data_IF_211636015444
#
_entry.id   IF_211636015444
#
_cell.length_a   1.000
_cell.length_b   1.000
_cell.length_c   1.000
_cell.angle_alpha   90.00
_cell.angle_beta   90.00
_cell.angle_gamma   90.00
#
_symmetry.space_group_name_H-M   'P 1'
#
loop_
_entity.id
_entity.type
_entity.pdbx_description
1 polymer ?
#
# COMPACT_ATOMS: atom_id res chain seq x y z
N UNK A 1 -128.09 -24.72 49.42
CA UNK A 1 -126.70 -25.25 50.70
C UNK A 1 -125.73 -24.52 49.97
N UNK A 2 -124.83 -23.74 50.76
CA UNK A 2 -123.91 -22.70 50.62
C UNK A 2 -124.14 -21.78 48.77
N UNK A 3 -124.17 -20.57 49.12
CA UNK A 3 -123.34 -19.16 49.43
C UNK A 3 -122.38 -19.46 48.30
N UNK A 4 -121.60 -18.53 48.22
CA UNK A 4 -121.26 -16.84 48.34
C UNK A 4 -121.33 -16.16 46.77
N UNK A 5 -122.14 -15.49 46.53
CA UNK A 5 -121.75 -13.86 46.43
C UNK A 5 -120.59 -13.63 44.90
N UNK A 6 -120.93 -12.21 44.39
CA UNK A 6 -121.42 -10.99 44.61
C UNK A 6 -121.54 -10.27 43.39
N UNK A 7 -122.68 -9.74 43.72
CA UNK A 7 -122.67 -8.17 42.98
C UNK A 7 -121.66 -8.02 42.49
N UNK A 8 -121.64 -6.79 41.25
CA UNK A 8 -123.06 -6.12 40.48
C UNK A 8 -122.28 -5.21 39.66
N UNK A 9 -123.53 -4.31 38.85
CA UNK A 9 -123.74 -3.69 37.71
C UNK A 9 -123.01 -2.40 37.84
N UNK A 10 -122.17 -1.92 36.80
CA UNK A 10 -123.27 -0.93 36.32
C UNK A 10 -122.56 -0.23 35.26
N UNK A 11 -122.94 0.06 33.98
CA UNK A 11 -123.27 1.04 32.92
C UNK A 11 -122.47 1.80 32.30
N UNK A 12 -122.37 1.33 30.93
CA UNK A 12 -121.37 2.25 29.80
C UNK A 12 -122.04 3.86 30.00
N UNK A 13 -120.60 4.55 29.89
CA UNK A 13 -120.47 5.90 29.47
C UNK A 13 -119.36 5.79 27.85
N UNK A 14 -119.19 6.70 26.92
CA UNK A 14 -118.34 6.88 26.24
C UNK A 14 -117.65 7.91 26.63
N UNK A 15 -116.08 7.47 26.05
CA UNK A 15 -114.94 8.18 26.20
C UNK A 15 -114.09 7.77 25.05
N UNK A 16 -113.27 8.93 24.30
CA UNK A 16 -112.18 8.48 23.17
C UNK A 16 -110.97 8.64 23.82
N UNK A 17 -110.00 7.99 23.86
CA UNK A 17 -108.81 8.77 23.87
C UNK A 17 -107.82 8.19 22.61
N UNK A 18 -107.24 9.45 22.20
CA UNK A 18 -106.26 9.18 20.75
C UNK A 18 -105.01 8.26 21.72
N UNK A 19 -104.41 7.51 20.80
CA UNK A 19 -103.29 7.32 21.17
C UNK A 19 -101.85 8.41 20.62
N UNK A 20 -101.54 9.06 21.81
CA UNK A 20 -100.51 10.14 21.70
C UNK A 20 -99.51 9.71 20.93
N UNK A 21 -99.46 10.26 20.01
CA UNK A 21 -97.87 10.11 19.44
C UNK A 21 -96.47 10.97 20.18
N UNK A 22 -95.68 10.12 20.52
CA UNK A 22 -94.54 11.21 21.58
C UNK A 22 -93.74 11.86 20.56
N UNK A 23 -94.02 12.45 19.71
CA UNK A 23 -92.80 13.17 18.83
C UNK A 23 -91.63 14.24 19.67
N UNK A 24 -90.61 13.09 19.66
CA UNK A 24 -89.27 13.47 20.14
C UNK A 24 -88.92 14.69 19.33
N UNK A 25 -88.97 16.00 19.94
CA UNK A 25 -88.16 17.25 19.23
C UNK A 25 -86.87 17.15 20.22
N UNK A 26 -86.02 17.15 19.61
CA UNK A 26 -85.01 17.39 20.19
C UNK A 26 -84.45 18.95 20.13
N UNK A 27 -83.98 19.67 21.34
CA UNK A 27 -84.15 20.76 21.30
C UNK A 27 -82.63 21.35 20.94
N UNK A 28 -82.88 21.59 19.32
CA UNK A 28 -81.77 22.06 18.97
C UNK A 28 -80.62 23.08 19.53
N UNK A 29 -81.87 23.86 20.11
CA UNK A 29 -81.06 25.38 21.25
C UNK A 29 -80.04 24.53 22.14
N UNK A 30 -80.57 23.42 22.70
CA UNK A 30 -79.20 23.26 24.11
C UNK A 30 -78.06 22.30 23.38
N UNK A 31 -78.08 22.36 22.67
CA UNK A 31 -76.88 21.80 21.94
C UNK A 31 -75.52 22.76 21.15
N UNK A 32 -76.56 23.89 20.63
CA UNK A 32 -75.84 24.92 20.41
C UNK A 32 -75.28 25.92 21.12
N UNK A 33 -75.47 25.45 22.53
CA UNK A 33 -74.97 26.33 23.98
C UNK A 33 -74.24 25.73 24.99
N UNK A 34 -74.06 24.01 24.55
CA UNK A 34 -73.52 23.19 25.21
C UNK A 34 -71.80 23.15 24.53
N UNK A 35 -70.86 23.90 26.04
CA UNK A 35 -69.58 24.76 25.46
C UNK A 35 -68.70 23.26 26.00
N UNK A 36 -69.15 22.24 26.40
CA UNK A 36 -68.17 21.01 26.91
C UNK A 36 -67.60 19.71 25.38
N UNK A 37 -68.15 20.56 24.14
CA UNK A 37 -67.18 19.73 22.72
C UNK A 37 -65.96 20.76 22.72
N UNK A 38 -65.54 22.22 23.03
CA UNK A 38 -65.34 23.07 22.65
C UNK A 38 -63.16 22.35 23.10
N UNK A 39 -63.13 22.14 23.90
CA UNK A 39 -62.44 21.55 23.99
C UNK A 39 -62.07 20.24 22.90
N UNK A 40 -62.41 19.51 22.34
CA UNK A 40 -62.33 18.33 21.52
C UNK A 40 -61.85 19.37 19.86
N UNK A 41 -62.63 20.51 19.76
CA UNK A 41 -62.14 21.27 18.69
C UNK A 41 -60.90 21.70 18.58
N UNK A 42 -60.67 21.81 19.72
CA UNK A 42 -58.75 23.09 19.80
C UNK A 42 -57.76 21.49 19.63
N UNK A 43 -58.10 20.53 20.73
CA UNK A 43 -57.66 19.30 20.54
C UNK A 43 -57.03 18.47 18.99
N UNK A 44 -58.32 18.58 17.72
CA UNK A 44 -58.62 18.25 17.07
C UNK A 44 -57.60 19.08 15.79
N UNK A 45 -58.08 20.40 16.16
CA UNK A 45 -57.13 21.64 15.15
C UNK A 45 -55.83 21.25 15.98
N UNK A 46 -55.11 21.33 16.87
CA UNK A 46 -53.80 20.88 17.69
C UNK A 46 -53.01 19.70 16.85
N UNK A 47 -53.90 18.77 16.56
CA UNK A 47 -53.16 17.06 16.30
C UNK A 47 -53.05 17.51 14.40
N UNK A 48 -53.61 17.87 13.61
CA UNK A 48 -52.98 18.90 12.65
C UNK A 48 -51.73 18.89 12.42
N UNK A 49 -51.40 19.97 12.80
CA UNK A 49 -49.88 20.27 12.80
C UNK A 49 -48.80 19.25 13.37
N UNK A 50 -49.04 18.68 14.63
CA UNK A 50 -48.60 17.56 15.35
C UNK A 50 -48.46 16.81 14.54
N UNK A 51 -49.11 16.40 13.64
CA UNK A 51 -48.64 14.71 12.56
C UNK A 51 -48.56 15.46 11.12
N UNK A 52 -48.22 16.79 10.79
CA UNK A 52 -47.29 17.38 9.89
C UNK A 52 -45.63 17.03 10.17
N UNK A 53 -45.63 17.55 11.32
CA UNK A 53 -44.80 17.65 12.26
C UNK A 53 -44.03 16.42 12.15
N UNK A 54 -44.58 15.22 12.73
CA UNK A 54 -44.20 13.86 12.37
C UNK A 54 -43.81 13.43 11.16
N UNK A 55 -44.61 13.85 9.88
CA UNK A 55 -44.22 13.38 8.88
C UNK A 55 -43.36 13.86 8.47
N UNK A 56 -43.41 14.92 8.06
CA UNK A 56 -42.05 16.10 8.04
C UNK A 56 -40.90 15.71 8.64
N UNK A 57 -40.46 15.10 9.82
CA UNK A 57 -39.34 14.15 10.57
C UNK A 57 -39.33 13.03 9.90
N UNK A 58 -40.63 11.96 9.64
CA UNK A 58 -40.45 11.04 8.81
C UNK A 58 -39.67 11.08 7.39
N UNK A 59 -40.32 12.34 6.14
CA UNK A 59 -39.70 12.19 5.23
C UNK A 59 -37.91 12.83 5.35
N UNK A 60 -37.93 13.83 6.12
CA UNK A 60 -36.72 14.10 6.22
C UNK A 60 -35.59 12.77 7.09
N UNK A 61 -36.11 11.76 7.66
CA UNK A 61 -35.63 10.66 8.36
C UNK A 61 -35.38 9.91 6.87
N UNK A 62 -36.04 9.79 6.27
CA UNK A 62 -35.84 9.24 4.58
C UNK A 62 -34.64 9.88 3.93
N UNK A 63 -35.01 10.85 3.95
CA UNK A 63 -33.65 12.01 2.87
C UNK A 63 -32.34 11.41 3.41
N UNK A 64 -32.15 11.43 4.99
CA UNK A 64 -30.85 10.99 5.54
C UNK A 64 -30.31 9.43 5.03
N UNK A 65 -31.51 8.51 4.97
CA UNK A 65 -31.81 6.93 4.85
C UNK A 65 -30.77 7.16 3.58
N UNK A 66 -31.23 7.53 2.58
CA UNK A 66 -31.36 8.10 0.91
C UNK A 66 -29.87 8.36 1.29
N UNK A 67 -29.43 9.58 1.30
CA UNK A 67 -28.26 9.98 1.37
C UNK A 67 -26.99 9.35 2.16
N UNK A 68 -27.35 8.21 2.63
CA UNK A 68 -26.50 7.01 3.52
C UNK A 68 -26.09 5.99 2.53
N UNK A 69 -27.16 5.56 1.78
CA UNK A 69 -27.00 4.57 0.51
C UNK A 69 -26.33 4.87 -0.70
N UNK A 70 -26.78 6.85 -1.27
CA UNK A 70 -25.89 7.14 -2.16
C UNK A 70 -24.24 7.28 -1.50
N UNK A 71 -24.39 8.11 -0.58
CA UNK A 71 -22.65 8.25 0.11
C UNK A 71 -21.74 6.94 -0.10
N UNK A 72 -22.82 5.36 0.66
CA UNK A 72 -22.05 4.36 0.66
C UNK A 72 -21.61 3.46 -0.57
N UNK A 73 -22.40 3.66 -1.67
CA UNK A 73 -22.21 3.58 -3.02
C UNK A 73 -21.24 4.17 -3.77
N UNK A 74 -21.22 5.51 -3.65
CA UNK A 74 -20.66 6.70 -4.27
C UNK A 74 -18.63 6.26 -3.46
N UNK A 75 -18.68 5.78 -2.50
CA UNK A 75 -17.68 5.52 -1.75
C UNK A 75 -16.84 4.27 -2.71
N UNK A 76 -17.70 2.79 -2.96
CA UNK A 76 -16.94 2.06 -3.33
C UNK A 76 -17.17 1.93 -4.96
N UNK A 77 -17.62 3.19 -5.29
CA UNK A 77 -17.76 3.40 -7.24
C UNK A 77 -16.41 4.14 -6.91
N UNK A 78 -15.91 5.30 -6.34
CA UNK A 78 -14.74 6.06 -6.17
C UNK A 78 -14.16 5.32 -6.37
N UNK A 79 -13.46 4.26 -4.66
CA UNK A 79 -12.33 3.53 -4.48
C UNK A 79 -11.80 2.41 -5.69
N UNK A 80 -13.48 1.97 -6.63
CA UNK A 80 -12.90 1.16 -7.83
C UNK A 80 -12.04 1.98 -8.91
N UNK A 81 -12.76 3.09 -9.04
CA UNK A 81 -12.21 4.15 -9.98
C UNK A 81 -10.93 4.24 -9.69
N UNK A 82 -10.49 4.59 -8.71
CA UNK A 82 -9.36 4.61 -8.06
C UNK A 82 -8.31 4.03 -8.07
N UNK A 83 -8.64 2.51 -7.96
CA UNK A 83 -7.17 1.84 -8.37
C UNK A 83 -7.41 1.10 -9.43
N UNK A 84 -8.09 1.75 -10.72
CA UNK A 84 -8.01 1.96 -12.06
C UNK A 84 -7.88 2.96 -12.78
N UNK A 85 -7.75 4.22 -11.70
CA UNK A 85 -7.25 5.82 -12.39
C UNK A 85 -7.37 5.85 -13.95
N UNK A 86 -5.67 5.22 -14.32
CA UNK A 86 -5.33 5.32 -15.48
C UNK A 86 -5.79 4.62 -16.28
N UNK A 87 -6.69 3.56 -16.62
CA UNK A 87 -7.67 2.31 -17.26
C UNK A 87 -8.58 3.32 -18.33
N UNK A 88 -8.32 3.03 -19.75
CA UNK A 88 -9.71 3.31 -20.83
C UNK A 88 -11.14 3.39 -20.13
N UNK A 89 -10.90 1.98 -19.04
CA UNK A 89 -12.24 1.57 -18.72
C UNK A 89 -12.88 1.93 -17.39
N UNK A 90 -12.22 3.32 -16.90
CA UNK A 90 -12.35 3.51 -15.50
C UNK A 90 -13.30 3.65 -15.20
N UNK A 91 -14.11 4.76 -15.78
CA UNK A 91 -15.69 5.63 -15.75
C UNK A 91 -16.86 4.31 -16.19
N UNK A 92 -16.57 2.76 -17.01
CA UNK A 92 -17.44 2.04 -16.69
C UNK A 92 -17.28 1.01 -15.92
N UNK A 93 -16.23 0.78 -14.96
CA UNK A 93 -15.92 0.26 -13.84
C UNK A 93 -16.37 1.12 -12.91
N UNK A 94 -16.09 2.62 -12.83
CA UNK A 94 -17.19 3.12 -11.28
C UNK A 94 -18.66 3.05 -11.26
N UNK A 95 -18.90 3.01 -12.83
CA UNK A 95 -20.78 3.04 -13.08
C UNK A 95 -20.93 1.43 -12.56
N UNK A 96 -20.25 0.46 -13.07
CA UNK A 96 -21.00 -0.69 -12.69
C UNK A 96 -20.64 -0.97 -11.00
N UNK A 97 -19.26 -0.50 -10.50
CA UNK A 97 -19.54 -0.84 -9.00
C UNK A 97 -20.84 0.00 -8.15
N UNK A 98 -20.84 1.62 -8.56
CA UNK A 98 -22.33 1.78 -8.07
C UNK A 98 -23.47 1.30 -8.14
N UNK A 99 -23.50 0.71 -9.48
CA UNK A 99 -25.18 -0.04 -9.98
C UNK A 99 -24.65 -1.37 -8.97
N UNK A 100 -23.60 -1.90 -8.43
CA UNK A 100 -23.93 -3.22 -7.78
C UNK A 100 -24.30 -2.61 -6.24
N UNK A 101 -23.58 -1.27 -5.80
CA UNK A 101 -23.96 -1.16 -4.38
C UNK A 101 -25.12 -0.27 -3.95
N UNK A 102 -25.58 0.48 -5.21
CA UNK A 102 -27.07 1.12 -5.18
C UNK A 102 -28.11 0.60 -5.58
N UNK A 103 -28.99 0.22 -5.50
CA UNK A 103 -30.43 -0.69 -5.28
C UNK A 103 -31.38 0.14 -6.45
N UNK A 104 -31.37 -0.36 -7.73
CA UNK A 104 -32.45 0.37 -8.51
C UNK A 104 -33.99 0.78 -8.07
N UNK A 105 -34.08 2.05 -8.17
CA UNK A 105 -35.43 2.22 -7.75
C UNK A 105 -35.65 2.75 -6.23
N UNK A 106 -34.90 2.56 -5.15
CA UNK A 106 -34.60 3.18 -4.10
C UNK A 106 -35.17 3.92 -3.75
N UNK A 107 -36.13 3.95 -2.63
CA UNK A 107 -37.15 4.76 -2.23
C UNK A 107 -38.38 5.47 -3.60
N UNK A 108 -38.39 4.40 -3.76
CA UNK A 108 -39.00 5.25 -6.11
C UNK A 108 -37.95 6.53 -5.83
N UNK A 109 -37.16 6.96 -5.44
CA UNK A 109 -35.76 7.71 -6.20
C UNK A 109 -35.48 7.52 -7.73
N UNK A 110 -35.74 8.82 -8.28
CA UNK A 110 -34.83 9.06 -9.35
C UNK A 110 -33.87 9.28 -9.77
N UNK A 111 -32.72 9.06 -10.22
CA UNK A 111 -30.94 9.44 -9.84
C UNK A 111 -30.87 10.80 -11.25
N UNK A 112 -29.86 11.31 -10.99
CA UNK A 112 -29.34 11.72 -11.71
C UNK A 112 -27.72 10.67 -12.82
N UNK A 113 -27.44 10.97 -13.85
CA UNK A 113 -26.23 10.17 -14.03
C UNK A 113 -25.00 10.68 -13.31
N UNK A 114 -23.98 10.03 -13.33
CA UNK A 114 -22.63 10.07 -11.89
C UNK A 114 -22.03 10.97 -12.81
N UNK A 115 -21.35 12.27 -11.98
CA UNK A 115 -20.64 13.17 -12.75
C UNK A 115 -19.22 12.62 -11.55
N UNK A 116 -18.03 12.20 -12.85
CA UNK A 116 -16.82 11.34 -12.28
C UNK A 116 -16.41 12.42 -13.24
N UNK A 117 -14.81 13.55 -11.70
CA UNK A 117 -14.23 14.49 -11.97
C UNK A 117 -12.62 13.99 -12.01
N UNK A 118 -11.61 14.20 -12.64
CA UNK A 118 -10.41 13.91 -12.53
C UNK A 118 -9.70 15.40 -11.90
N UNK A 119 -9.92 15.80 -10.96
CA UNK A 119 -8.99 16.69 -10.35
C UNK A 119 -7.10 16.57 -10.54
N UNK A 120 -6.94 17.32 -11.17
CA UNK A 120 -5.65 17.01 -11.28
C UNK A 120 -4.86 18.94 -11.28
N UNK A 121 -4.07 18.97 -9.91
CA UNK A 121 -3.53 20.32 -9.52
C UNK A 121 -1.42 19.79 -9.67
N UNK A 122 -0.83 21.03 -10.31
CA UNK A 122 0.21 20.69 -10.32
C UNK A 122 0.63 20.76 -8.78
N UNK A 123 1.32 19.54 -8.34
CA UNK A 123 2.32 19.41 -7.01
C UNK A 123 1.55 18.61 -6.00
N UNK A 124 0.04 18.27 -6.70
CA UNK A 124 -0.65 17.49 -5.42
C UNK A 124 -0.89 16.28 -5.91
N UNK A 125 -1.60 15.59 -5.01
CA UNK A 125 -1.60 14.17 -5.77
C UNK A 125 -2.97 14.24 -6.44
N UNK A 126 -2.68 13.09 -7.55
CA UNK A 126 -4.41 13.08 -8.40
C UNK A 126 -5.38 12.77 -7.53
N UNK A 127 -6.31 13.72 -7.59
CA UNK A 127 -7.76 12.97 -6.72
C UNK A 127 -8.93 12.73 -8.16
N UNK A 128 -10.21 11.46 -7.47
CA UNK A 128 -10.82 11.32 -8.57
C UNK A 128 -12.34 11.47 -7.12
N UNK A 129 -12.98 12.23 -7.96
CA UNK A 129 -13.91 12.70 -7.48
C UNK A 129 -15.85 12.15 -8.39
N UNK A 130 -16.24 11.59 -7.49
CA UNK A 130 -17.70 10.55 -7.93
C UNK A 130 -18.57 11.55 -7.43
N UNK A 131 -19.74 11.79 -7.86
CA UNK A 131 -20.91 12.84 -7.32
C UNK A 131 -22.08 12.71 -8.25
N UNK A 132 -22.76 12.23 -7.53
CA UNK A 132 -24.77 11.70 -7.76
C UNK A 132 -25.84 12.65 -6.60
N UNK A 133 -26.52 12.65 -7.38
CA UNK A 133 -27.69 13.41 -7.11
C UNK A 133 -28.93 12.62 -7.45
N UNK A 134 -30.14 12.78 -6.22
CA UNK A 134 -31.43 11.65 -6.70
C UNK A 134 -32.49 12.26 -6.22
N UNK A 135 -33.85 12.26 -6.60
CA UNK A 135 -35.10 13.13 -6.20
C UNK A 135 -35.81 12.16 -5.51
N UNK A 136 -36.08 12.81 -4.52
CA UNK A 136 -37.09 11.46 -2.97
C UNK A 136 -38.46 11.80 -3.12
N UNK A 137 -39.28 11.26 -3.52
CA UNK A 137 -40.58 11.73 -3.20
C UNK A 137 -40.86 11.65 -1.64
N UNK A 138 -41.85 12.40 -1.45
CA UNK A 138 -42.00 12.96 0.22
C UNK A 138 -43.69 11.81 0.10
N UNK A 139 -43.64 11.59 1.59
CA UNK A 139 -45.11 11.02 1.85
C UNK A 139 -45.65 11.69 2.76
N UNK A 140 -45.78 12.29 3.26
CA UNK A 140 -46.47 13.45 4.28
C UNK A 140 -45.91 14.96 3.91
N UNK A 141 -44.66 15.46 3.65
CA UNK A 141 -44.78 16.67 3.41
C UNK A 141 -45.44 17.59 1.62
N UNK A 142 -46.12 16.46 1.20
CA UNK A 142 -46.97 16.83 0.07
C UNK A 142 -48.25 16.96 0.74
N UNK A 143 -48.57 16.73 1.62
CA UNK A 143 -50.05 17.48 2.39
C UNK A 143 -49.50 18.85 2.12
N UNK A 144 -48.07 19.28 2.89
CA UNK A 144 -47.95 20.65 2.30
C UNK A 144 -47.26 21.50 1.55
N UNK A 145 -47.94 20.80 0.30
CA UNK A 145 -47.23 21.16 -0.71
C UNK A 145 -46.17 20.64 -1.35
N UNK A 146 -44.96 20.14 -0.82
CA UNK A 146 -43.67 19.73 -0.90
C UNK A 146 -43.69 18.03 -1.19
N UNK A 147 -44.17 17.69 -2.97
CA UNK A 147 -44.04 16.23 -3.35
C UNK A 147 -42.67 15.54 -3.56
N UNK A 148 -41.56 16.49 -3.70
CA UNK A 148 -40.21 15.73 -3.75
C UNK A 148 -38.99 16.82 -2.49
N UNK A 149 -38.06 16.09 -2.74
CA UNK A 149 -36.70 16.81 -2.42
C UNK A 149 -35.41 15.87 -3.11
N UNK A 150 -34.63 16.56 -3.40
CA UNK A 150 -33.39 16.58 -3.91
C UNK A 150 -32.30 16.22 -2.66
N UNK A 151 -31.27 15.36 -3.15
CA UNK A 151 -30.54 14.52 -2.08
C UNK A 151 -29.24 14.52 -2.52
N UNK A 152 -27.69 15.04 -2.87
CA UNK A 152 -26.58 14.78 -3.54
C UNK A 152 -25.72 14.21 -2.57
N UNK A 153 -24.84 13.53 -2.88
CA UNK A 153 -23.48 13.03 -2.28
C UNK A 153 -22.61 13.11 -3.30
N UNK A 154 -21.11 12.96 -2.86
CA UNK A 154 -19.85 12.92 -3.20
C UNK A 154 -18.77 12.36 -3.25
N UNK A 155 -18.39 11.42 -3.10
CA UNK A 155 -17.12 10.73 -2.56
C UNK A 155 -15.77 11.26 -3.17
N UNK A 156 -14.40 10.98 -2.88
CA UNK A 156 -13.02 11.92 -3.09
C UNK A 156 -12.64 11.18 -2.72
N UNK A 157 -11.55 10.58 -3.86
CA UNK A 157 -10.41 9.32 -3.62
C UNK A 157 -9.02 9.74 -3.95
N UNK A 158 -7.80 10.00 -3.02
CA UNK A 158 -6.75 10.82 -3.64
C UNK A 158 -5.89 9.60 -3.63
N UNK A 159 -5.29 9.54 -4.72
CA UNK A 159 -4.03 8.61 -5.09
C UNK A 159 -2.38 8.85 -4.68
N UNK A 160 -2.56 8.15 -2.97
CA UNK A 160 -1.11 8.75 -2.59
C UNK A 160 -0.14 7.22 -4.03
N UNK A 161 0.10 7.88 -4.69
CA UNK A 161 1.60 7.59 -5.66
C UNK A 161 2.45 7.26 -4.16
N UNK A 162 2.71 6.07 -3.11
CA UNK A 162 3.69 5.84 -2.82
C UNK A 162 4.82 5.66 -3.54
N UNK A 163 6.02 6.16 -3.83
CA UNK A 163 6.99 5.56 -4.24
C UNK A 163 7.49 4.19 -4.54
N UNK A 164 8.11 3.90 -5.52
CA UNK A 164 8.59 2.11 -5.85
C UNK A 164 10.19 2.35 -5.38
N UNK A 165 10.54 1.63 -4.66
CA UNK A 165 11.93 1.28 -4.63
C UNK A 165 12.10 -0.07 -4.66
N UNK A 166 13.06 -0.35 -5.84
CA UNK A 166 13.04 -1.91 -6.06
C UNK A 166 14.61 -2.21 -6.13
N UNK A 167 14.89 -3.09 -6.26
CA UNK A 167 16.66 -3.85 -5.95
C UNK A 167 16.82 -4.93 -7.14
N UNK A 168 17.64 -4.84 -8.12
CA UNK A 168 17.61 -6.24 -8.93
C UNK A 168 18.96 -7.23 -8.58
N UNK A 169 18.68 -8.10 -7.80
CA UNK A 169 19.46 -8.70 -7.35
C UNK A 169 20.09 -9.33 -8.61
N UNK A 170 21.53 -9.43 -9.36
CA UNK A 170 21.29 -10.53 -10.45
C UNK A 170 22.80 -11.09 -10.43
N UNK A 171 22.17 -12.77 -11.01
CA UNK A 171 23.59 -13.41 -11.50
C UNK A 171 24.31 -13.24 -12.25
N UNK A 172 25.13 -13.20 -12.10
CA UNK A 172 26.70 -12.86 -12.85
C UNK A 172 27.49 -14.01 -12.70
N UNK A 173 27.45 -15.13 -12.39
CA UNK A 173 28.54 -16.36 -11.64
C UNK A 173 28.99 -16.85 -13.17
N UNK A 174 29.72 -17.81 -13.62
CA UNK A 174 30.25 -18.60 -14.74
C UNK A 174 28.94 -19.22 -15.32
N UNK A 175 27.88 -19.94 -14.85
CA UNK A 175 26.93 -20.62 -15.46
C UNK A 175 26.02 -20.08 -16.34
N UNK A 176 25.75 -18.47 -16.32
CA UNK A 176 25.56 -17.35 -16.84
C UNK A 176 26.05 -17.20 -18.31
N UNK A 177 27.24 -17.21 -18.24
CA UNK A 177 27.98 -17.51 -19.95
C UNK A 177 27.60 -17.87 -20.73
N UNK A 178 26.63 -19.58 -19.99
CA UNK A 178 26.47 -20.12 -21.31
C UNK A 178 24.83 -20.21 -22.13
N UNK A 179 24.63 -20.81 -23.16
CA UNK A 179 23.09 -20.43 -23.69
C UNK A 179 22.51 -19.08 -23.45
N UNK A 180 23.39 -17.88 -23.64
CA UNK A 180 22.98 -16.70 -23.76
C UNK A 180 21.91 -16.11 -22.81
N UNK A 181 22.21 -16.72 -21.55
CA UNK A 181 21.50 -16.06 -20.07
C UNK A 181 21.85 -14.79 -19.77
N UNK A 182 23.18 -14.66 -19.71
CA UNK A 182 23.45 -13.32 -19.34
C UNK A 182 22.93 -12.42 -20.24
N UNK A 183 22.76 -12.59 -21.67
CA UNK A 183 22.21 -11.39 -22.47
C UNK A 183 20.77 -11.50 -22.84
N UNK A 184 19.77 -12.37 -21.95
CA UNK A 184 18.50 -12.50 -21.45
C UNK A 184 18.30 -12.07 -20.28
N UNK A 185 19.22 -12.01 -19.46
CA UNK A 185 19.31 -11.23 -18.05
C UNK A 185 19.41 -9.69 -18.65
N UNK A 186 20.29 -9.29 -19.43
CA UNK A 186 20.51 -7.82 -19.61
C UNK A 186 19.14 -6.88 -19.90
N UNK A 187 18.87 -7.80 -21.65
CA UNK A 187 17.41 -7.70 -21.72
C UNK A 187 16.49 -7.41 -21.33
N UNK A 188 16.19 -8.36 -20.39
CA UNK A 188 14.81 -8.39 -19.34
C UNK A 188 15.03 -7.56 -18.48
N UNK A 189 16.38 -7.00 -18.09
CA UNK A 189 16.41 -5.71 -16.92
C UNK A 189 16.28 -4.51 -17.51
N UNK A 190 16.76 -4.35 -18.78
CA UNK A 190 16.29 -3.12 -19.61
C UNK A 190 14.88 -3.38 -19.86
N UNK A 191 14.28 -3.74 -20.29
CA UNK A 191 12.75 -4.35 -20.41
C UNK A 191 11.95 -3.45 -19.48
N UNK A 192 12.44 -3.99 -18.22
CA UNK A 192 11.72 -3.82 -16.75
C UNK A 192 12.02 -2.22 -16.58
N UNK A 193 13.07 -2.24 -16.86
CA UNK A 193 13.63 -0.31 -16.56
C UNK A 193 12.80 -0.08 -17.64
N UNK A 194 13.00 -0.21 -19.08
CA UNK A 194 11.83 0.41 -19.97
C UNK A 194 9.58 0.42 -19.22
N UNK A 195 9.88 -0.61 -18.76
CA UNK A 195 7.89 -0.80 -18.17
C UNK A 195 8.32 0.64 -16.79
N UNK A 196 8.72 0.13 -16.29
CA UNK A 196 8.64 0.83 -14.83
C UNK A 196 8.86 2.78 -15.01
N UNK A 197 9.96 3.20 -16.13
CA UNK A 197 10.18 4.68 -15.88
C UNK A 197 9.17 4.66 -16.78
N UNK A 198 8.35 4.32 -18.49
CA UNK A 198 7.64 4.03 -19.55
C UNK A 198 8.45 5.12 -20.50
N UNK A 199 7.66 6.39 -20.86
CA UNK A 199 8.41 7.26 -21.65
C UNK A 199 9.09 8.55 -21.03
N UNK A 200 9.32 8.54 -19.73
CA UNK A 200 10.56 9.00 -18.40
C UNK A 200 11.67 8.74 -18.78
N UNK A 201 12.57 10.06 -18.32
CA UNK A 201 14.26 9.23 -18.27
C UNK A 201 14.47 9.78 -17.08
N UNK A 202 13.71 10.37 -16.00
CA UNK A 202 14.01 10.31 -14.80
C UNK A 202 12.50 10.54 -14.16
N UNK A 203 12.45 9.71 -12.22
CA UNK A 203 11.03 9.40 -12.10
C UNK A 203 11.21 9.89 -10.41
N UNK A 204 11.19 10.79 -10.11
CA UNK A 204 11.12 11.10 -8.56
C UNK A 204 10.25 9.81 -7.15
N UNK A 205 9.51 9.10 -7.46
CA UNK A 205 8.68 8.15 -7.28
C UNK A 205 9.15 6.62 -7.27
N UNK A 206 10.07 6.29 -8.21
CA UNK A 206 11.12 5.54 -8.69
C UNK A 206 12.56 5.75 -8.54
N UNK A 207 12.95 4.76 -7.66
CA UNK A 207 14.07 4.33 -7.35
C UNK A 207 14.57 2.48 -7.89
N UNK A 208 15.36 2.42 -8.43
CA UNK A 208 16.26 1.36 -8.69
C UNK A 208 17.55 1.25 -8.45
N UNK A 209 17.60 0.14 -7.83
CA UNK A 209 19.30 -0.58 -7.01
C UNK A 209 20.03 -1.77 -8.19
N UNK A 210 20.79 -1.70 -8.58
CA UNK A 210 21.22 -2.77 -8.88
C UNK A 210 22.35 -3.76 -8.00
N UNK A 211 22.44 -4.95 -8.23
CA UNK A 211 23.13 -5.49 -6.90
C UNK A 211 23.25 -6.90 -7.97
N UNK A 212 24.48 -6.76 -8.90
CA UNK A 212 25.55 -7.77 -9.42
C UNK A 212 26.07 -8.47 -8.73
N UNK A 213 25.85 -10.24 -8.60
CA UNK A 213 26.52 -11.08 -7.75
C UNK A 213 27.05 -12.07 -8.21
N UNK A 214 28.00 -12.74 -8.07
CA UNK A 214 28.93 -13.84 -8.45
C UNK A 214 29.36 -14.76 -6.94
N UNK A 215 30.35 -15.19 -6.31
CA UNK A 215 30.75 -15.71 -5.45
C UNK A 215 30.66 -14.48 -4.21
N UNK A 216 30.78 -13.51 -4.92
CA UNK A 216 30.88 -12.17 -3.85
C UNK A 216 29.78 -10.91 -3.87
N UNK A 217 29.68 -10.25 -3.50
CA UNK A 217 28.78 -8.61 -3.96
C UNK A 217 30.16 -7.50 -3.58
N UNK A 218 30.25 -6.21 -4.69
CA UNK A 218 30.85 -5.65 -4.86
C UNK A 218 30.07 -4.46 -4.13
N UNK A 219 30.31 -4.03 -3.21
CA UNK A 219 29.83 -2.81 -2.11
C UNK A 219 30.66 -1.47 -2.84
N UNK A 220 32.04 -1.77 -2.62
CA UNK A 220 32.95 -0.55 -3.20
C UNK A 220 32.97 -0.30 -1.53
N UNK A 221 34.45 0.57 -1.52
CA UNK A 221 34.92 1.11 0.10
C UNK A 221 33.06 1.52 0.39
N UNK A 222 33.09 0.79 1.87
CA UNK A 222 32.14 1.43 2.92
C UNK A 222 32.58 2.11 3.82
N UNK A 223 33.88 2.18 3.74
CA UNK A 223 34.85 2.57 5.47
C UNK A 223 34.61 1.35 6.76
N UNK A 224 35.76 2.15 7.46
CA UNK A 224 36.27 1.06 8.55
C UNK A 224 35.13 0.83 9.41
N UNK A 225 33.94 1.67 9.13
CA UNK A 225 32.30 1.07 10.49
C UNK A 225 31.94 -0.39 9.92
N UNK A 226 31.65 -0.48 8.39
CA UNK A 226 31.38 -1.46 7.69
C UNK A 226 32.37 -3.04 7.35
N UNK A 227 33.54 -2.48 7.06
CA UNK A 227 34.39 -3.66 6.61
C UNK A 227 35.37 -4.40 7.83
N UNK A 228 35.24 -5.59 7.99
CA UNK A 228 36.42 -6.34 8.76
C UNK A 228 37.87 -6.24 8.08
N UNK A 229 38.62 -5.49 8.48
CA UNK A 229 39.86 -5.48 8.36
C UNK A 229 41.06 -5.76 8.87
N UNK A 230 40.31 -7.05 10.47
CA UNK A 230 41.41 -7.16 11.19
C UNK A 230 42.56 -8.25 10.64
N UNK A 231 42.24 -8.61 9.42
CA UNK A 231 43.34 -10.03 9.08
C UNK A 231 43.68 -9.35 7.62
N UNK A 232 43.59 -8.38 7.32
CA UNK A 232 44.04 -7.84 6.34
C UNK A 232 45.02 -6.47 6.38
N UNK A 233 46.39 -6.96 5.70
CA UNK A 233 47.29 -5.39 5.87
C UNK A 233 47.47 -4.29 5.15
N UNK A 234 47.19 -3.09 5.97
CA UNK A 234 46.67 -1.91 5.19
C UNK A 234 47.17 -1.70 3.59
N UNK A 235 47.64 -2.09 3.40
CA UNK A 235 48.58 -1.67 2.04
C UNK A 235 47.59 -3.05 0.78
N UNK A 236 46.65 -3.74 1.21
CA UNK A 236 45.83 -4.35 0.38
C UNK A 236 44.31 -3.49 0.75
N UNK A 237 44.26 -2.28 1.69
CA UNK A 237 42.83 -1.71 1.92
C UNK A 237 42.40 -1.05 0.77
N UNK A 238 43.34 -0.20 0.25
CA UNK A 238 43.11 1.44 -0.25
C UNK A 238 43.16 0.93 -1.39
N UNK A 239 41.96 1.72 -2.05
CA UNK A 239 41.66 1.93 -2.85
C UNK A 239 42.27 2.74 -4.34
N UNK A 240 42.02 2.62 -5.62
CA UNK A 240 43.10 3.60 -6.29
C UNK A 240 42.75 3.35 -7.98
N UNK A 241 42.54 2.29 -8.09
CA UNK A 241 42.76 2.06 -9.93
C UNK A 241 44.01 0.37 -10.17
N UNK A 242 44.27 0.29 -8.61
CA UNK A 242 45.43 -0.83 -8.77
C UNK A 242 44.14 -2.45 -8.39
N UNK A 243 44.47 -2.89 -9.61
CA UNK A 243 44.21 -4.54 -9.21
C UNK A 243 44.80 -4.95 -8.38
N UNK A 244 45.88 -5.32 -8.01
CA UNK A 244 46.76 -5.75 -6.31
C UNK A 244 45.66 -5.61 -5.46
N UNK A 245 45.07 -4.93 -5.17
CA UNK A 245 44.33 -3.59 -3.95
C UNK A 245 42.96 -4.25 -3.91
N UNK A 246 41.98 -4.10 -2.95
CA UNK A 246 40.78 -4.67 -2.76
C UNK A 246 39.63 -3.68 -2.91
N UNK A 247 39.13 -4.31 -4.35
CA UNK A 247 38.04 -3.72 -5.33
C UNK A 247 36.38 -3.67 -4.77
N UNK A 248 36.33 -3.38 -3.52
CA UNK A 248 35.07 -3.49 -2.91
C UNK A 248 34.29 -4.97 -2.74
N UNK A 249 34.63 -6.00 -2.84
CA UNK A 249 34.02 -7.33 -2.89
C UNK A 249 34.09 -7.91 -1.02
N UNK A 250 32.23 -8.26 -1.24
CA UNK A 250 32.57 -8.86 0.36
C UNK A 250 32.03 -10.04 0.64
N UNK A 251 32.51 -10.84 1.49
CA UNK A 251 31.63 -12.57 1.71
C UNK A 251 30.97 -12.33 1.90
N UNK A 252 29.92 -13.21 2.06
CA UNK A 252 28.68 -13.06 2.26
C UNK A 252 29.16 -13.64 4.00
N UNK A 253 28.18 -13.21 4.81
CA UNK A 253 27.88 -13.29 6.11
C UNK A 253 27.77 -14.83 6.40
N UNK A 254 27.61 -15.39 7.91
CA UNK A 254 27.36 -17.14 8.06
C UNK A 254 26.14 -16.31 8.58
N UNK A 255 24.84 -16.72 7.49
CA UNK A 255 23.71 -17.28 8.32
C UNK A 255 23.37 -18.38 8.93
N UNK A 256 22.95 -18.20 10.02
CA UNK A 256 22.28 -19.52 10.52
C UNK A 256 21.59 -20.84 10.26
N UNK A 257 21.97 -22.18 10.23
CA UNK A 257 22.43 -23.22 9.08
C UNK A 257 20.95 -23.80 9.69
N UNK A 258 20.24 -23.17 10.60
CA UNK A 258 18.32 -23.60 11.05
C UNK A 258 17.49 -22.04 10.70
N UNK A 259 16.22 -21.46 10.34
CA UNK A 259 15.43 -20.95 10.63
C UNK A 259 14.46 -21.00 11.52
N UNK A 260 14.17 -19.89 12.30
CA UNK A 260 12.36 -20.71 13.21
C UNK A 260 11.65 -20.31 12.29
N UNK A 261 11.04 -21.68 12.73
CA UNK A 261 9.17 -21.43 11.75
C UNK A 261 8.25 -20.69 12.37
N UNK A 262 8.71 -19.88 13.45
CA UNK A 262 8.13 -18.56 14.24
C UNK A 262 8.11 -17.15 13.38
N UNK A 263 7.69 -16.86 12.76
CA UNK A 263 8.06 -14.92 12.07
C UNK A 263 7.92 -13.83 13.25
N UNK A 264 7.79 -14.46 14.49
CA UNK A 264 8.17 -13.35 15.68
C UNK A 264 9.55 -13.68 16.29
N UNK A 265 10.21 -14.80 15.92
CA UNK A 265 11.46 -14.52 16.53
C UNK A 265 12.51 -14.60 15.70
N UNK A 266 13.40 -13.46 15.81
CA UNK A 266 14.64 -13.04 15.63
C UNK A 266 15.62 -14.07 16.35
N UNK A 267 16.26 -15.06 15.56
CA UNK A 267 17.63 -15.73 15.35
C UNK A 267 18.50 -14.74 15.98
N UNK A 268 19.47 -15.21 16.77
CA UNK A 268 20.76 -14.60 17.17
C UNK A 268 21.52 -14.41 16.22
N UNK A 269 21.54 -14.95 14.83
CA UNK A 269 22.26 -14.96 13.88
C UNK A 269 21.48 -14.57 13.10
N UNK A 270 20.12 -14.50 12.73
CA UNK A 270 19.48 -14.13 11.28
C UNK A 270 18.76 -12.99 11.18
N UNK A 271 19.88 -12.43 10.16
CA UNK A 271 19.95 -10.69 9.80
C UNK A 271 18.87 -10.55 8.78
N UNK A 272 17.52 -9.76 9.56
CA UNK A 272 16.96 -8.95 8.07
C UNK A 272 18.16 -7.42 7.56
N UNK A 273 18.03 -7.64 6.63
CA UNK A 273 18.34 -6.19 5.96
C UNK A 273 18.25 -4.99 6.66
N UNK A 274 16.82 -5.05 7.06
CA UNK A 274 15.78 -3.94 7.67
C UNK A 274 15.99 -3.14 9.16
N UNK A 275 17.07 -4.17 9.59
CA UNK A 275 16.81 -4.26 11.38
C UNK A 275 18.18 -4.63 11.79
N UNK A 276 19.23 -5.04 11.10
CA UNK A 276 20.60 -4.72 11.43
C UNK A 276 21.70 -3.65 11.48
N UNK A 277 21.60 -3.27 12.80
CA UNK A 277 22.73 -2.34 13.28
C UNK A 277 23.96 -2.84 12.86
N UNK A 278 25.13 -1.76 13.09
CA UNK A 278 26.73 -2.42 12.42
C UNK A 278 26.79 -3.04 14.01
N UNK A 279 26.48 -2.78 14.82
CA UNK A 279 26.62 -3.87 16.00
C UNK A 279 25.76 -5.12 16.02
N UNK A 280 24.85 -5.61 15.56
CA UNK A 280 23.98 -6.59 15.01
C UNK A 280 24.24 -7.62 14.05
N UNK A 281 24.75 -6.88 13.04
CA UNK A 281 25.10 -8.01 11.40
C UNK A 281 26.60 -8.05 11.37
N UNK A 282 27.59 -7.52 12.41
CA UNK A 282 28.61 -7.04 12.50
C UNK A 282 29.32 -6.65 11.00
N UNK A 283 30.40 -6.71 11.19
CA UNK A 283 31.19 -5.99 9.74
C UNK A 283 31.53 -7.33 8.71
N UNK A 284 31.33 -6.33 7.53
CA UNK A 284 31.34 -7.47 6.30
C UNK A 284 32.97 -7.81 5.75
N UNK A 285 33.38 -9.08 6.10
CA UNK A 285 34.78 -9.36 5.67
C UNK A 285 34.95 -9.16 4.12
N UNK A 286 36.05 -8.62 3.94
CA UNK A 286 36.98 -8.16 2.57
C UNK A 286 37.07 -9.61 1.77
N UNK A 287 36.66 -10.34 0.83
CA UNK A 287 36.85 -10.95 0.06
C UNK A 287 38.15 -11.02 -1.25
N UNK A 288 38.77 -11.85 -0.66
CA UNK A 288 40.44 -11.82 -1.29
C UNK A 288 40.20 -12.86 -1.93
N UNK A 289 41.41 -13.03 -3.27
CA UNK A 289 41.53 -14.47 -4.32
C UNK A 289 43.15 -14.20 -3.96
N UNK A 290 43.30 -16.12 -3.88
CA UNK A 290 42.85 -16.94 -3.17
C UNK A 290 42.88 -16.48 -1.69
N UNK A 291 41.95 -17.84 -1.45
CA UNK A 291 41.47 -17.07 0.01
C UNK A 291 42.63 -17.73 0.50
N UNK A 292 43.08 -16.43 2.17
CA UNK A 292 44.04 -16.08 2.95
C UNK A 292 45.15 -16.97 2.96
N UNK A 293 44.87 -18.25 3.51
CA UNK A 293 45.38 -19.37 3.29
C UNK A 293 46.04 -20.33 2.17
N UNK A 294 45.00 -20.31 1.04
CA UNK A 294 45.68 -20.68 0.10
C UNK A 294 46.07 -19.59 -0.98
N UNK A 295 47.14 -18.50 -0.33
CA UNK A 295 47.13 -17.53 -0.99
C UNK A 295 49.09 -17.60 -1.23
N UNK A 296 49.42 -17.68 -2.36
CA UNK A 296 50.86 -17.51 -2.64
C UNK A 296 51.54 -16.81 -2.87
N UNK A 297 50.53 -15.40 -2.57
CA UNK A 297 51.06 -14.30 -2.06
C UNK A 297 51.43 -13.95 -0.59
N UNK A 298 51.46 -14.96 0.60
CA UNK A 298 52.01 -15.47 1.49
C UNK A 298 53.51 -15.13 0.96
N UNK A 299 53.66 -14.68 -0.10
CA UNK A 299 55.77 -14.85 -0.30
C UNK A 299 56.02 -13.29 -0.25
N UNK A 300 54.82 -12.51 0.21
CA UNK A 300 54.96 -11.15 0.13
C UNK A 300 56.08 -10.75 1.99
N UNK A 301 57.05 -10.55 1.65
CA UNK A 301 57.73 -10.39 3.40
C UNK A 301 57.08 -9.52 4.03
N UNK A 302 56.56 -10.23 5.28
CA UNK A 302 56.00 -10.03 6.25
C UNK A 302 56.94 -9.42 7.46
N UNK A 303 57.74 -8.80 7.65
CA UNK A 303 58.45 -8.67 8.75
C UNK A 303 57.53 -8.12 10.46
N UNK A 304 56.93 -9.63 10.35
CA UNK A 304 56.35 -9.38 12.12
C UNK A 304 57.21 -10.13 13.07
N UNK A 305 57.92 -9.96 13.87
CA UNK A 305 58.77 -10.39 14.60
C UNK A 305 58.27 -11.20 15.98
N UNK A 306 57.58 -12.59 15.28
CA UNK A 306 56.98 -13.61 16.29
C UNK A 306 56.36 -15.22 15.65
N UNK A 307 57.18 -16.27 15.77
CA UNK A 307 56.17 -17.13 14.74
C UNK A 307 55.22 -17.93 15.58
N UNK A 308 54.14 -18.53 15.28
CA UNK A 308 53.72 -19.43 13.89
C UNK A 308 52.70 -20.04 13.72
N UNK A 309 51.08 -19.82 13.29
CA UNK A 309 50.18 -20.23 13.22
C UNK A 309 50.34 -21.68 12.87
N UNK A 310 51.04 -22.37 12.60
CA UNK A 310 51.68 -23.86 12.48
C UNK A 310 51.44 -24.29 11.47
N UNK A 311 52.84 -23.54 10.75
CA UNK A 311 52.88 -24.13 9.41
C UNK A 311 52.75 -24.38 8.00
N UNK A 312 53.56 -23.93 6.93
CA UNK A 312 53.52 -24.78 5.93
C UNK A 312 54.95 -24.75 5.52
N UNK A 313 55.94 -25.52 5.79
CA UNK A 313 57.26 -25.90 6.06
C UNK A 313 58.07 -25.63 4.93
N UNK A 314 58.35 -23.86 4.09
CA UNK A 314 59.55 -23.61 3.48
C UNK A 314 59.68 -21.89 3.94
N UNK A 315 61.17 -21.55 4.51
CA UNK A 315 61.30 -20.30 4.51
C UNK A 315 60.91 -19.83 3.32
N UNK A 316 60.57 -18.38 3.50
CA UNK A 316 60.71 -17.45 2.12
C UNK A 316 62.38 -17.37 1.60
N UNK A 317 62.52 -17.71 0.35
CA UNK A 317 63.97 -17.34 0.39
C UNK A 317 64.75 -16.07 0.66
N UNK A 318 65.88 -16.12 0.98
CA UNK A 318 66.42 -14.52 0.74
C UNK A 318 66.72 -14.07 -0.35
N UNK A 319 66.69 -12.44 -0.02
CA UNK A 319 65.91 -11.83 -1.15
C UNK A 319 65.23 -12.08 -2.40
N UNK A 320 64.36 -12.53 -3.00
CA UNK A 320 64.08 -12.74 -3.81
C UNK A 320 65.13 -11.83 -5.17
N UNK A 321 65.20 -12.31 -5.91
CA UNK A 321 66.94 -11.49 -6.41
C UNK A 321 66.29 -10.22 -7.49
N UNK A 322 66.81 -9.28 -6.83
CA UNK A 322 66.26 -8.26 -7.32
C UNK A 322 65.43 -7.42 -6.47
N UNK A 323 64.93 -7.47 -5.26
CA UNK A 323 63.65 -6.90 -4.83
C UNK A 323 64.76 -6.14 -3.60
N UNK A 324 65.38 -5.04 -3.90
CA UNK A 324 66.21 -4.29 -3.15
C UNK A 324 65.16 -3.39 -1.92
N UNK A 325 63.99 -2.95 -2.51
CA UNK A 325 63.15 -2.44 -2.09
C UNK A 325 61.45 -2.56 -1.40
N UNK A 326 61.54 -3.03 -0.46
CA UNK A 326 60.28 -3.45 0.00
C UNK A 326 59.18 -2.91 -0.47
N UNK A 327 59.04 -1.51 -0.37
CA UNK A 327 58.20 -0.69 -0.57
C UNK A 327 57.83 -0.39 -2.18
N UNK A 328 58.66 -0.14 -3.12
CA UNK A 328 58.60 -0.80 -4.59
C UNK A 328 57.80 -2.20 -4.92
N UNK A 329 58.67 -3.70 -4.23
CA UNK A 329 57.64 -4.94 -4.02
C UNK A 329 56.52 -5.16 -3.96
N UNK A 330 56.25 -3.70 -2.38
CA UNK A 330 54.56 -3.71 -2.18
C UNK A 330 53.65 -2.76 -3.07
N UNK A 331 54.41 -2.10 -3.55
CA UNK A 331 53.52 -1.11 -4.83
C UNK A 331 53.73 -2.19 -6.13
N UNK A 332 53.64 -3.55 -6.56
CA UNK A 332 54.22 -4.59 -7.41
C UNK A 332 55.14 -3.79 -8.39
N UNK A 333 56.33 -3.51 -8.24
CA UNK A 333 57.16 -2.91 -8.81
C UNK A 333 58.19 -4.20 -8.51
N UNK A 334 59.24 -3.95 -9.45
CA UNK A 334 60.53 -4.88 -9.41
C UNK A 334 61.50 -4.20 -8.95
N UNK A 335 62.95 -5.06 -9.77
CA UNK A 335 64.40 -4.13 -8.84
C UNK A 335 64.43 -2.66 -9.24
N UNK A 336 64.33 -2.38 -11.06
CA UNK A 336 64.38 -1.22 -11.44
C UNK A 336 63.02 -0.11 -11.58
N UNK A 337 61.98 -0.60 -10.81
CA UNK A 337 61.01 0.27 -10.87
C UNK A 337 59.78 -0.43 -12.08
N UNK A 338 60.21 -1.29 -12.60
CA UNK A 338 59.13 -1.48 -13.55
C UNK A 338 58.12 -2.19 -12.75
N UNK A 339 56.77 -1.79 -13.20
CA UNK A 339 55.66 -2.94 -12.61
C UNK A 339 55.37 -4.21 -13.19
N UNK A 340 55.70 -5.02 -12.16
CA UNK A 340 55.50 -6.40 -12.58
C UNK A 340 54.69 -6.95 -12.90
N UNK A 341 53.60 -7.03 -14.51
CA UNK A 341 52.33 -7.88 -14.44
C UNK A 341 52.23 -8.52 -13.70
N UNK A 342 50.53 -8.46 -13.30
CA UNK A 342 49.82 -9.27 -12.55
C UNK A 342 49.84 -10.37 -12.96
N UNK A 343 49.93 -11.40 -13.22
CA UNK A 343 50.40 -12.49 -13.62
C UNK A 343 48.56 -13.09 -14.29
N UNK A 344 48.66 -13.06 -15.80
CA UNK A 344 47.43 -13.01 -16.51
C UNK A 344 46.68 -14.21 -16.02
N UNK A 345 45.42 -13.48 -16.40
CA UNK A 345 44.15 -14.14 -16.01
C UNK A 345 43.61 -14.61 -14.71
N UNK A 346 42.51 -14.20 -14.22
CA UNK A 346 42.08 -14.75 -12.74
C UNK A 346 42.73 -14.92 -11.33
N UNK A 347 43.65 -14.20 -11.21
CA UNK A 347 44.48 -14.19 -10.31
C UNK A 347 44.31 -12.48 -9.69
N UNK A 348 44.89 -12.88 -8.30
CA UNK A 348 44.83 -10.76 -7.41
C UNK A 348 43.66 -11.12 -6.69
N UNK A 349 43.66 -10.21 -5.93
CA UNK A 349 42.43 -10.11 -4.56
C UNK A 349 40.97 -10.01 -5.60
N UNK A 350 40.78 -9.05 -6.35
CA UNK A 350 39.47 -9.10 -6.70
C UNK A 350 39.30 -10.37 -8.33
N UNK A 351 39.82 -11.54 -7.64
CA UNK A 351 39.07 -12.80 -9.08
C UNK A 351 37.52 -12.87 -8.69
N UNK A 352 37.10 -12.72 -10.14
CA UNK A 352 35.72 -12.81 -10.32
C UNK A 352 34.77 -11.75 -9.14
N UNK A 353 35.65 -10.68 -8.88
CA UNK A 353 34.73 -9.81 -8.07
C UNK A 353 33.83 -9.02 -9.56
N UNK A 354 32.31 -9.09 -9.05
CA UNK A 354 31.45 -8.53 -9.88
C UNK A 354 31.63 -7.23 -9.56
N UNK A 355 31.07 -6.17 -11.31
CA UNK A 355 31.23 -5.00 -10.76
C UNK A 355 30.16 -4.21 -9.75
N UNK A 356 30.37 -2.91 -9.54
CA UNK A 356 30.48 -2.23 -8.32
C UNK A 356 29.01 -1.77 -8.02
N UNK A 357 27.80 -2.47 -6.71
CA UNK A 357 26.38 -2.08 -6.58
C UNK A 357 26.38 -0.99 -7.30
N UNK A 358 25.26 -0.66 -8.23
CA UNK A 358 24.80 0.26 -8.52
C UNK A 358 23.62 1.16 -7.12
N UNK A 359 24.03 2.02 -6.40
CA UNK A 359 22.94 2.13 -5.25
C UNK A 359 21.52 3.15 -6.27
N UNK A 360 20.46 3.09 -5.13
CA UNK A 360 19.48 3.57 -5.79
C UNK A 360 19.37 5.13 -6.65
N UNK A 361 18.93 5.24 -8.17
CA UNK A 361 19.45 6.10 -8.58
C UNK A 361 17.78 6.35 -9.79
N UNK A 362 16.95 7.74 -9.37
CA UNK A 362 15.86 7.61 -10.52
C UNK A 362 16.16 8.02 -12.13
N UNK A 363 17.30 7.89 -12.71
CA UNK A 363 17.69 7.73 -13.95
C UNK A 363 17.77 6.84 -14.32
N UNK A 364 17.10 7.20 -15.82
CA UNK A 364 16.57 5.40 -16.61
C UNK A 364 18.16 5.56 -17.45
N UNK A 365 18.92 6.32 -17.80
CA UNK A 365 19.83 6.48 -18.15
C UNK A 365 21.05 5.87 -17.96
N UNK A 366 21.28 6.12 -16.66
CA UNK A 366 22.29 5.46 -15.51
C UNK A 366 21.94 4.13 -15.12
N UNK A 367 20.49 3.92 -14.83
CA UNK A 367 20.01 2.52 -15.15
C UNK A 367 20.49 1.76 -16.42
N UNK A 368 20.66 1.97 -17.83
CA UNK A 368 20.62 1.60 -18.64
C UNK A 368 21.69 1.11 -19.37
N UNK A 369 22.70 2.65 -19.18
CA UNK A 369 24.20 1.89 -19.49
C UNK A 369 24.76 1.43 -18.44
N UNK A 370 24.35 1.38 -16.70
CA UNK A 370 24.68 0.10 -16.30
C UNK A 370 24.68 -0.99 -16.48
N UNK A 371 23.29 -1.41 -16.91
CA UNK A 371 23.08 -2.80 -17.15
C UNK A 371 23.63 -3.35 -18.65
N UNK A 372 23.88 -2.36 -19.24
CA UNK A 372 24.83 -2.73 -20.88
C UNK A 372 26.63 -2.90 -20.73
N UNK A 373 26.57 -2.14 -19.76
CA UNK A 373 28.31 -2.38 -19.39
C UNK A 373 28.44 -3.15 -18.27
N UNK A 374 28.18 -3.58 -17.05
CA UNK A 374 28.37 -4.26 -15.42
C UNK A 374 28.09 -5.70 -15.85
N UNK A 375 27.27 -5.99 -16.46
CA UNK A 375 26.60 -7.36 -16.51
C UNK A 375 27.38 -8.14 -17.80
N UNK A 376 28.81 -8.90 -17.21
CA UNK A 376 29.45 -9.79 -17.92
C UNK A 376 30.13 -10.67 -17.71
#
# INVERSE_FOLDING_TARGET
>A
MRLTGSRARSRNTARSQLRQQAGWKLPYRQLLRDQRGSAITWIAVSLIPLLLAFGAATDIARGYLFRSELSSALDAAALAGGRVFNSPTRDEDIQRFFNANFPTGFMNATLSPLDIQVIAEPGQPERLRVAASGTVPTLFMKLAGIDSFSVAASAEVTRANTGLQLVMVLDTTGSMAWGGKIEALRQASQDLVDILFGNNTTNDKLQIAVVPYSQAVNVGDLGDAFIDWSNIPPEIRSEGNDNRRWAGCVQARSTPGVLSDDPTILEEDAYDANLAPVEVGGKWKPYIYPHWYDNPYRQLPFPLPQQNPLDPGHPAPSPLPGVADEQAYRAGKGPNGELWWLPWGNRGPNRNCPARVLPFTSDKTVLKDYLATALV
#
